data_IF_144919017192
#
_entry.id   IF_144919017192
#
_cell.length_a   1.000
_cell.length_b   1.000
_cell.length_c   1.000
_cell.angle_alpha   90.00
_cell.angle_beta   90.00
_cell.angle_gamma   90.00
#
_symmetry.space_group_name_H-M   'P 1'
#
loop_
_entity.id
_entity.type
_entity.pdbx_description
1 polymer ?
#
# COMPACT_ATOMS: atom_id res chain seq x y z
N UNK A 1 57.43 -16.44 -16.80
CA UNK A 1 55.91 -15.17 -16.66
C UNK A 1 54.91 -15.95 -17.45
N UNK A 2 54.10 -16.17 -17.36
CA UNK A 2 52.83 -15.92 -17.51
C UNK A 2 51.61 -15.85 -16.57
N UNK A 3 50.85 -14.85 -17.44
CA UNK A 3 49.86 -14.17 -16.06
C UNK A 3 48.79 -14.72 -15.25
N UNK A 4 48.70 -14.03 -13.64
CA UNK A 4 47.33 -14.57 -13.31
C UNK A 4 45.85 -14.22 -14.04
N UNK A 5 45.44 -15.52 -14.03
CA UNK A 5 43.88 -15.13 -13.94
C UNK A 5 42.98 -14.75 -13.03
N UNK A 6 42.78 -13.85 -12.68
CA UNK A 6 42.10 -13.30 -11.42
C UNK A 6 40.68 -13.61 -11.88
N UNK A 7 40.30 -15.17 -11.08
CA UNK A 7 38.61 -14.96 -11.33
C UNK A 7 38.04 -13.77 -10.44
N UNK A 8 37.55 -13.15 -11.15
CA UNK A 8 36.17 -12.22 -10.66
C UNK A 8 35.19 -13.02 -10.15
N UNK A 9 34.78 -13.06 -8.62
CA UNK A 9 33.71 -13.65 -8.05
C UNK A 9 32.61 -12.72 -8.17
N UNK A 10 31.88 -13.31 -9.42
CA UNK A 10 30.57 -12.20 -9.16
C UNK A 10 29.81 -12.66 -8.43
N UNK A 11 29.52 -11.63 -7.31
CA UNK A 11 28.75 -11.55 -6.30
C UNK A 11 27.29 -11.61 -6.70
N UNK A 12 26.75 -12.56 -6.46
CA UNK A 12 25.28 -12.86 -6.39
C UNK A 12 25.08 -12.29 -5.60
N UNK A 13 24.69 -11.10 -5.96
CA UNK A 13 23.42 -9.99 -4.94
C UNK A 13 21.89 -10.84 -4.98
N UNK A 14 21.40 -11.65 -4.19
CA UNK A 14 20.42 -11.41 -3.80
C UNK A 14 19.31 -10.25 -3.66
N UNK A 15 18.79 -10.22 -5.04
CA UNK A 15 18.11 -8.81 -4.95
C UNK A 15 16.56 -9.03 -4.55
N UNK A 16 16.60 -9.17 -3.71
CA UNK A 16 15.36 -9.13 -2.54
C UNK A 16 14.34 -8.17 -3.53
N UNK A 17 13.40 -8.86 -4.17
CA UNK A 17 12.25 -7.82 -4.62
C UNK A 17 11.51 -6.52 -4.18
N UNK A 18 10.66 -7.35 -3.30
CA UNK A 18 10.73 -6.56 -2.14
C UNK A 18 10.18 -6.73 -0.35
N UNK A 19 10.67 -6.28 0.13
CA UNK A 19 10.20 -6.18 1.89
C UNK A 19 9.23 -5.29 2.26
N UNK A 20 8.17 -5.20 2.66
CA UNK A 20 7.47 -3.64 3.59
C UNK A 20 7.01 -4.44 4.65
N UNK A 21 7.27 -3.99 5.46
CA UNK A 21 6.70 -3.91 7.00
C UNK A 21 6.28 -2.35 7.25
N UNK A 22 4.53 -2.85 8.08
CA UNK A 22 4.46 -1.22 8.92
C UNK A 22 2.93 -1.77 9.84
N UNK A 23 2.27 -0.81 9.77
CA UNK A 23 0.87 -0.92 10.14
C UNK A 23 -0.12 -0.34 8.43
N UNK A 24 -1.17 -1.10 8.56
CA UNK A 24 -2.62 -0.95 7.53
C UNK A 24 -3.48 -0.57 8.46
N UNK A 25 -4.61 0.60 8.30
CA UNK A 25 -5.99 0.35 8.32
C UNK A 25 -7.03 0.35 7.32
N UNK A 26 -8.15 0.20 7.37
CA UNK A 26 -8.41 0.62 5.77
C UNK A 26 -9.73 0.74 6.72
N UNK A 27 -10.82 1.72 5.81
CA UNK A 27 -12.34 1.01 6.40
C UNK A 27 -12.70 0.07 5.08
N UNK A 28 -12.28 -1.42 5.19
CA UNK A 28 -12.87 -2.33 4.11
C UNK A 28 -14.16 -2.72 4.44
N UNK A 29 -14.96 -2.47 3.26
CA UNK A 29 -15.56 -3.55 3.13
C UNK A 29 -14.43 -4.77 2.57
N UNK A 30 -14.92 -5.84 3.16
CA UNK A 30 -14.06 -7.27 2.70
C UNK A 30 -13.46 -7.67 3.45
N UNK A 31 -13.68 -8.69 4.40
CA UNK A 31 -13.54 -10.26 4.42
C UNK A 31 -14.28 -11.56 4.86
N UNK A 32 -14.71 -11.94 4.09
CA UNK A 32 -16.46 -12.78 4.60
C UNK A 32 -17.35 -12.13 4.90
N UNK A 33 -18.85 -12.46 4.34
CA UNK A 33 -19.57 -12.17 4.04
C UNK A 33 -20.68 -11.11 4.60
N UNK A 34 -20.42 -10.97 6.01
CA UNK A 34 -21.64 -10.81 7.41
C UNK A 34 -20.90 -9.68 7.87
N UNK A 35 -20.60 -8.57 7.62
CA UNK A 35 -20.00 -7.55 8.73
C UNK A 35 -19.14 -5.70 7.56
N UNK A 36 -19.80 -5.66 6.87
CA UNK A 36 -19.02 -4.55 5.86
C UNK A 36 -21.07 -3.72 6.93
N UNK A 37 -20.48 -2.86 7.45
CA UNK A 37 -21.78 -2.29 8.21
C UNK A 37 -22.03 -0.88 7.19
N UNK A 38 -22.13 -1.04 6.07
CA UNK A 38 -22.65 0.09 5.00
C UNK A 38 -23.54 -0.74 4.15
N UNK A 39 -23.77 -1.89 4.81
CA UNK A 39 -24.70 -2.88 3.84
C UNK A 39 -26.15 -2.81 4.98
N UNK A 40 -25.75 -3.19 6.00
CA UNK A 40 -27.14 -3.51 6.95
C UNK A 40 -27.81 -1.96 7.47
N UNK A 41 -28.59 -1.68 6.27
CA UNK A 41 -30.28 -0.67 6.79
C UNK A 41 -30.71 -0.84 8.13
N UNK A 42 -30.09 -1.19 8.89
CA UNK A 42 -30.93 -1.30 10.66
C UNK A 42 -30.03 -1.08 11.38
N UNK A 43 -29.34 0.18 11.46
CA UNK A 43 -28.80 1.51 12.53
C UNK A 43 -29.61 2.95 12.43
N UNK A 44 -30.58 2.88 12.09
CA UNK A 44 -31.53 4.34 12.45
C UNK A 44 -30.50 5.66 13.47
N UNK A 45 -29.04 5.56 13.28
CA UNK A 45 -28.87 6.62 14.17
C UNK A 45 -27.24 7.19 13.54
N UNK A 46 -26.80 6.99 12.44
CA UNK A 46 -25.39 7.90 11.32
C UNK A 46 -25.54 7.69 10.19
N UNK A 47 -26.61 8.00 9.37
CA UNK A 47 -27.25 8.01 7.99
C UNK A 47 -26.51 9.44 7.69
N UNK A 48 -25.43 9.49 7.36
CA UNK A 48 -25.04 10.80 6.18
C UNK A 48 -25.26 10.75 4.98
N UNK A 49 -26.77 11.00 4.92
CA UNK A 49 -27.35 10.82 3.04
C UNK A 49 -26.90 11.58 2.38
N UNK A 50 -25.72 11.67 1.72
CA UNK A 50 -24.26 11.60 0.69
C UNK A 50 -23.36 11.16 0.49
N UNK A 51 -22.74 10.33 1.26
CA UNK A 51 -21.62 10.13 1.02
C UNK A 51 -21.61 8.62 0.05
N UNK A 52 -20.80 9.47 -0.71
CA UNK A 52 -20.30 7.78 -1.60
C UNK A 52 -19.20 6.82 -0.94
N UNK A 53 -19.94 5.62 -1.46
CA UNK A 53 -19.14 4.66 -0.38
C UNK A 53 -17.77 4.68 -0.78
N UNK A 54 -17.14 4.72 -0.83
CA UNK A 54 -15.31 4.89 -1.44
C UNK A 54 -14.95 3.72 -0.17
N UNK A 55 -14.66 2.50 -1.01
CA UNK A 55 -13.20 1.96 0.78
C UNK A 55 -12.41 2.05 0.20
N UNK A 56 -11.40 2.12 1.45
CA UNK A 56 -10.03 2.58 1.36
C UNK A 56 -8.93 1.53 2.09
N UNK A 57 -7.89 1.44 1.38
CA UNK A 57 -6.95 1.03 2.52
C UNK A 57 -5.84 1.32 2.60
N UNK A 58 -5.09 2.14 3.82
CA UNK A 58 -3.47 2.92 4.12
C UNK A 58 -2.78 1.58 4.69
N UNK A 59 -1.50 1.91 3.69
CA UNK A 59 -0.47 1.11 4.27
C UNK A 59 0.58 2.29 4.91
N UNK A 60 0.70 2.52 6.22
CA UNK A 60 2.13 3.10 6.23
C UNK A 60 3.16 1.79 6.57
N UNK A 61 4.46 2.69 5.63
CA UNK A 61 5.39 1.94 5.31
C UNK A 61 6.35 1.79 6.77
N UNK A 62 6.78 1.49 7.64
CA UNK A 62 7.18 1.41 8.79
C UNK A 62 9.19 1.18 8.38
N UNK A 63 9.26 0.01 7.95
CA UNK A 63 10.42 0.06 7.36
C UNK A 63 9.98 -0.68 6.23
N UNK A 64 11.24 -0.73 4.43
CA UNK A 64 10.67 -1.24 3.64
C UNK A 64 11.66 -0.74 2.92
N UNK A 65 12.01 -2.19 1.74
CA UNK A 65 12.81 -2.21 0.63
C UNK A 65 12.33 -2.85 -0.41
N UNK A 66 12.42 -2.00 -1.53
CA UNK A 66 12.32 -2.22 -3.02
C UNK A 66 13.55 -2.70 -3.91
N UNK A 67 14.37 -3.96 -4.30
CA UNK A 67 15.13 -3.75 -5.18
C UNK A 67 16.42 -2.64 -4.88
N UNK A 68 16.78 -2.46 -3.21
CA UNK A 68 17.81 -2.04 -2.74
C UNK A 68 17.43 -1.13 -2.26
N UNK A 69 16.27 -0.10 -2.99
CA UNK A 69 15.52 1.14 -2.62
C UNK A 69 14.72 1.25 -1.19
N UNK A 70 15.48 1.98 -0.23
CA UNK A 70 14.89 2.34 0.72
C UNK A 70 13.46 3.27 0.58
N UNK A 71 12.05 2.42 1.30
CA UNK A 71 10.58 3.01 1.10
C UNK A 71 9.89 3.17 2.91
N UNK A 72 10.70 3.09 3.50
CA UNK A 72 10.26 3.15 5.23
C UNK A 72 9.88 4.94 5.28
N UNK A 73 8.94 4.79 6.01
CA UNK A 73 8.61 5.73 6.55
C UNK A 73 7.21 6.55 5.44
N UNK A 74 7.38 5.78 4.25
CA UNK A 74 6.29 6.31 3.41
C UNK A 74 5.15 5.37 3.58
N UNK A 75 3.98 6.73 3.09
CA UNK A 75 2.31 5.75 2.98
C UNK A 75 2.12 5.45 1.67
N UNK A 76 0.99 4.72 1.56
CA UNK A 76 0.54 4.35 0.00
C UNK A 76 -1.18 4.10 0.23
N UNK A 77 -2.24 4.63 0.09
CA UNK A 77 -3.95 4.65 0.07
C UNK A 77 -4.01 4.11 -1.37
N UNK A 78 -4.70 2.83 -1.20
CA UNK A 78 -5.79 2.66 -2.62
C UNK A 78 -6.76 2.87 -1.90
N UNK A 79 -7.88 3.23 -2.88
CA UNK A 79 -9.35 3.91 -3.01
C UNK A 79 -9.78 3.07 -4.28
N UNK A 80 -10.98 2.53 -3.66
CA UNK A 80 -11.70 1.73 -4.52
C UNK A 80 -13.21 2.99 -4.56
N UNK A 81 -14.11 2.88 -5.72
CA UNK A 81 -15.21 3.06 -5.91
C UNK A 81 -16.17 2.45 -6.12
N UNK A 82 -16.61 1.98 -5.48
CA UNK A 82 -17.62 0.94 -5.70
C UNK A 82 -19.09 1.23 -6.97
N UNK A 83 -19.32 2.15 -6.84
CA UNK A 83 -20.31 2.61 -7.92
C UNK A 83 -19.78 2.77 -9.38
N UNK A 84 -18.70 3.14 -9.34
CA UNK A 84 -17.74 3.42 -10.72
C UNK A 84 -17.21 2.49 -11.25
N UNK A 85 -16.88 1.68 -10.34
CA UNK A 85 -16.15 0.05 -10.48
C UNK A 85 -14.59 0.70 -10.88
N UNK A 86 -13.69 1.99 -10.22
CA UNK A 86 -13.01 1.91 -10.46
C UNK A 86 -11.74 1.93 -9.23
N UNK A 87 -10.64 1.63 -9.44
CA UNK A 87 -9.49 2.08 -8.17
C UNK A 87 -8.78 3.20 -8.63
N UNK A 88 -8.18 3.98 -7.66
CA UNK A 88 -7.31 4.74 -8.22
C UNK A 88 -6.29 5.03 -6.37
N UNK A 89 -4.85 5.21 -6.76
CA UNK A 89 -3.70 4.98 -5.87
C UNK A 89 -3.49 6.43 -5.75
N UNK A 90 -3.36 6.97 -4.32
CA UNK A 90 -2.76 7.79 -3.35
C UNK A 90 -1.42 7.37 -2.96
N UNK A 91 0.20 7.83 -3.96
CA UNK A 91 0.91 7.84 -2.92
C UNK A 91 1.60 9.43 -2.74
N UNK A 92 3.09 8.53 -1.54
CA UNK A 92 3.20 9.59 -0.78
C UNK A 92 4.27 10.73 -1.42
N UNK A 93 3.85 12.28 -1.50
CA UNK A 93 4.71 13.41 -2.22
C UNK A 93 5.77 13.13 -1.44
N UNK A 94 5.68 12.84 0.04
CA UNK A 94 7.59 12.94 0.60
C UNK A 94 8.40 11.97 0.07
N UNK A 95 8.02 10.93 -0.84
CA UNK A 95 8.96 9.78 -1.59
C UNK A 95 9.79 10.65 -2.90
N UNK A 96 11.10 10.87 -3.04
CA UNK A 96 11.31 10.20 -4.36
C UNK A 96 10.65 9.92 -5.87
N UNK A 97 10.85 10.86 -6.92
CA UNK A 97 10.23 9.67 -8.16
C UNK A 97 10.80 8.50 -7.91
N UNK A 98 11.89 7.95 -7.69
CA UNK A 98 12.08 6.55 -7.95
C UNK A 98 11.52 5.73 -6.61
N UNK A 99 11.59 6.09 -5.37
CA UNK A 99 10.33 5.40 -4.55
C UNK A 99 8.80 5.13 -4.86
N UNK A 100 8.64 6.51 -5.66
CA UNK A 100 6.99 6.61 -6.05
C UNK A 100 6.63 5.75 -6.99
N UNK A 101 7.69 5.70 -7.87
CA UNK A 101 7.53 4.66 -8.85
C UNK A 101 7.99 2.95 -8.46
N UNK A 102 8.64 2.86 -8.09
CA UNK A 102 8.80 1.50 -7.14
C UNK A 102 7.64 0.89 -6.08
N UNK A 103 7.05 2.01 -5.49
CA UNK A 103 5.82 1.63 -5.12
C UNK A 103 4.59 1.43 -5.06
N UNK A 104 4.22 2.31 -6.51
CA UNK A 104 3.66 1.90 -7.60
C UNK A 104 3.16 0.87 -8.30
N UNK A 105 4.10 0.62 -8.59
CA UNK A 105 4.63 -0.84 -9.30
C UNK A 105 4.89 -2.28 -8.25
N UNK A 106 5.20 -1.80 -7.19
CA UNK A 106 5.05 -2.85 -6.20
C UNK A 106 3.42 -3.41 -5.69
N UNK A 107 2.47 -2.26 -5.36
CA UNK A 107 1.15 -2.08 -5.48
C UNK A 107 0.26 -2.72 -6.38
N UNK A 108 0.94 -2.40 -7.97
CA UNK A 108 -0.03 -2.82 -9.01
C UNK A 108 0.38 -4.34 -9.34
N UNK A 109 1.36 -4.92 -8.11
CA UNK A 109 1.59 -6.23 -8.46
C UNK A 109 2.90 -6.47 -9.48
N UNK A 110 3.62 -5.62 -10.04
CA UNK A 110 4.47 -6.00 -11.15
C UNK A 110 5.66 -6.92 -10.56
N UNK A 111 5.69 -6.80 -9.70
CA UNK A 111 6.84 -7.84 -8.77
C UNK A 111 6.53 -9.01 -7.80
N UNK A 112 5.03 -9.14 -8.48
CA UNK A 112 4.57 -10.58 -7.89
C UNK A 112 4.59 -10.75 -6.46
N UNK A 113 4.38 -11.94 -5.96
CA UNK A 113 4.13 -11.94 -3.90
C UNK A 113 2.41 -11.37 -4.02
N UNK A 114 2.25 -11.49 -2.80
CA UNK A 114 0.61 -11.71 -2.54
C UNK A 114 0.25 -10.08 -2.78
N UNK A 115 0.97 -9.15 -3.21
CA UNK A 115 0.88 -7.65 -3.78
C UNK A 115 0.44 -8.22 -5.48
N UNK A 116 0.96 -8.77 -6.57
CA UNK A 116 0.29 -9.36 -7.49
C UNK A 116 -1.29 -10.41 -6.54
N UNK A 117 -1.49 -11.30 -6.42
CA UNK A 117 -2.64 -11.64 -6.31
C UNK A 117 -3.73 -10.52 -5.31
N UNK A 118 -3.47 -9.35 -4.76
CA UNK A 118 -4.18 -7.79 -4.56
C UNK A 118 -4.57 -7.57 -5.85
N UNK A 119 -3.44 -7.10 -6.59
CA UNK A 119 -3.95 -6.28 -7.58
C UNK A 119 -4.98 -6.95 -8.66
N UNK A 120 -5.28 -8.18 -8.61
CA UNK A 120 -5.77 -8.81 -9.51
C UNK A 120 -7.05 -8.87 -8.88
N UNK A 121 -7.27 -8.76 -7.85
CA UNK A 121 -9.01 -8.41 -7.36
C UNK A 121 -9.33 -6.89 -7.25
N UNK A 122 -8.29 -6.03 -7.38
CA UNK A 122 -9.47 -4.90 -7.66
C UNK A 122 -9.54 -4.04 -8.88
N UNK A 123 -10.80 -3.59 -8.92
CA UNK A 123 -11.10 -3.07 -10.28
C UNK A 123 -9.91 -1.88 -10.97
N UNK A 124 -10.83 -2.02 -12.12
CA UNK A 124 -9.35 -1.08 -12.78
C UNK A 124 -8.93 -0.08 -12.38
N UNK A 125 -7.41 0.22 -12.33
CA UNK A 125 -6.75 1.53 -11.45
C UNK A 125 -7.04 2.62 -12.86
N UNK A 126 -6.79 3.63 -12.50
CA UNK A 126 -7.13 4.88 -12.89
C UNK A 126 -5.41 5.64 -12.51
N UNK A 127 -4.65 6.47 -13.13
CA UNK A 127 -3.84 7.49 -13.04
C UNK A 127 -3.53 7.28 -11.73
N UNK A 128 -2.29 7.05 -11.24
CA UNK A 128 -2.14 7.33 -9.86
C UNK A 128 -1.77 8.60 -9.52
N UNK A 129 -2.23 9.02 -8.08
CA UNK A 129 -2.32 10.38 -7.75
C UNK A 129 -0.90 10.32 -6.83
N UNK A 130 -0.11 11.82 -6.58
CA UNK A 130 1.26 12.24 -5.68
C UNK A 130 0.51 12.85 -5.02
N UNK A 131 0.05 12.92 -4.00
CA UNK A 131 -0.14 14.19 -2.75
C UNK A 131 0.49 14.27 -1.27
N UNK A 132 1.20 14.79 -0.59
CA UNK A 132 1.23 14.80 0.79
C UNK A 132 0.14 14.11 1.59
N UNK A 133 0.98 12.59 2.31
CA UNK A 133 0.05 11.66 2.75
C UNK A 133 0.67 11.79 4.21
N UNK A 134 -0.56 11.75 5.23
CA UNK A 134 -0.35 12.24 6.79
C UNK A 134 -1.13 10.43 7.58
N UNK A 135 -0.29 9.64 7.81
CA UNK A 135 -0.96 8.92 8.95
C UNK A 135 -0.09 9.15 10.25
N UNK A 136 -1.00 9.44 11.07
CA UNK A 136 -0.45 9.08 12.53
C UNK A 136 -1.33 8.28 13.49
N UNK A 137 -0.50 7.11 14.54
CA UNK A 137 -1.30 6.42 15.49
C UNK A 137 -0.93 7.43 16.73
N UNK A 138 -2.02 7.85 17.21
CA UNK A 138 -2.17 8.33 18.46
C UNK A 138 -1.99 7.34 19.38
N UNK A 139 -1.52 7.60 21.22
CA UNK A 139 -1.77 6.55 22.40
C UNK A 139 -2.18 5.84 22.49
N UNK A 140 -3.33 5.94 22.33
CA UNK A 140 -4.77 5.01 22.47
C UNK A 140 -4.69 3.78 21.35
N UNK A 141 -3.46 4.16 20.91
CA UNK A 141 -3.68 2.97 19.53
C UNK A 141 -4.53 3.07 18.35
N UNK A 142 -5.41 4.68 17.99
CA UNK A 142 -6.10 4.35 16.94
C UNK A 142 -5.06 5.82 15.72
N UNK A 143 -5.64 5.71 14.67
CA UNK A 143 -5.11 6.02 13.54
C UNK A 143 -6.24 7.25 12.50
N UNK A 144 -5.12 8.06 12.50
CA UNK A 144 -5.51 9.43 11.36
C UNK A 144 -5.39 9.49 10.19
N UNK A 145 -6.36 9.74 9.10
CA UNK A 145 -5.39 9.67 7.51
C UNK A 145 -6.31 11.31 7.50
N UNK A 146 -5.25 11.64 6.91
CA UNK A 146 -5.27 13.03 5.82
C UNK A 146 -4.27 13.13 4.69
N UNK A 147 -4.96 13.31 3.61
CA UNK A 147 -4.47 13.62 2.39
C UNK A 147 -4.01 15.03 1.60
N UNK A 148 -3.28 15.66 2.22
CA UNK A 148 -2.98 17.19 1.66
C UNK A 148 -3.32 17.37 2.74
N UNK A 149 -4.77 18.56 3.00
CA UNK A 149 -4.98 18.91 4.56
C UNK A 149 -5.98 18.95 4.39
N UNK A 150 -6.94 18.01 4.05
CA UNK A 150 -8.34 17.16 4.57
C UNK A 150 -8.43 16.03 5.17
N UNK A 151 -8.69 16.01 5.98
CA UNK A 151 -8.95 14.71 7.33
C UNK A 151 -9.55 13.48 6.33
N UNK A 152 -8.97 12.70 6.22
CA UNK A 152 -10.01 11.59 5.30
C UNK A 152 -10.86 10.69 6.60
N UNK A 153 -10.25 10.15 7.28
CA UNK A 153 -10.61 8.99 8.52
C UNK A 153 -10.03 9.31 9.98
N UNK A 154 -10.63 9.20 10.89
CA UNK A 154 -10.18 9.44 12.36
C UNK A 154 -10.11 7.79 12.86
N UNK A 155 -9.76 7.67 13.95
CA UNK A 155 -10.21 6.86 14.71
C UNK A 155 -10.03 5.48 14.39
N UNK A 156 -9.44 5.11 13.13
CA UNK A 156 -9.05 3.73 12.46
C UNK A 156 -8.48 2.43 13.54
N UNK A 157 -8.13 1.09 13.23
CA UNK A 157 -7.43 0.58 14.17
C UNK A 157 -5.96 0.18 13.08
N UNK A 158 -5.17 0.51 13.53
CA UNK A 158 -3.57 0.32 12.78
C UNK A 158 -3.71 -1.62 12.75
N UNK A 159 -3.21 -2.01 12.24
CA UNK A 159 -2.82 -4.02 12.03
C UNK A 159 -1.65 -4.10 11.22
N UNK A 160 -0.71 -4.60 11.91
CA UNK A 160 0.26 -4.97 11.40
C UNK A 160 0.55 -5.57 9.56
N UNK A 161 1.10 -5.39 9.15
CA UNK A 161 0.92 -6.06 7.74
C UNK A 161 2.80 -6.16 7.71
N UNK A 162 2.96 -7.66 6.40
CA UNK A 162 4.20 -7.78 6.51
C UNK A 162 4.39 -8.53 4.83
N UNK A 163 4.66 -7.92 3.76
CA UNK A 163 4.74 -8.64 3.00
C UNK A 163 6.43 -8.54 2.60
N UNK A 164 6.40 -9.38 1.48
CA UNK A 164 7.84 -9.87 0.83
C UNK A 164 7.67 -10.47 -0.38
N UNK A 165 8.54 -10.57 -0.81
CA UNK A 165 8.83 -12.04 -2.25
C UNK A 165 10.38 -12.16 -2.31
N UNK A 166 9.84 -13.62 -2.47
CA UNK A 166 11.12 -14.78 -2.12
C UNK A 166 11.83 -14.83 -3.95
N UNK A 167 11.76 -13.53 -4.84
CA UNK A 167 11.95 -13.96 -6.00
C UNK A 167 13.46 -13.02 -6.21
N UNK A 168 14.54 -13.67 -6.12
CA UNK A 168 15.76 -13.71 -7.03
C UNK A 168 15.42 -12.94 -8.37
N UNK A 169 15.97 -11.86 -8.72
CA UNK A 169 15.69 -11.46 -10.33
C UNK A 169 16.98 -12.66 -11.12
N UNK A 170 16.65 -13.50 -11.97
CA UNK A 170 17.70 -14.08 -13.24
C UNK A 170 17.76 -12.77 -14.15
N UNK A 171 19.03 -12.52 -14.35
CA UNK A 171 18.98 -11.54 -15.59
C UNK A 171 19.18 -12.80 -16.48
#
# INVERSE_FOLDING_TARGET
MPLLIGQMTKSRSTEIGYWLEGETSGSCACKLPSNCFCWNQNDSSSHDSSSQCDSFVVYRIRQGMIYGTDVSSLTIVQVVREIEQQSFTYIDAAGSDLQQELLLRTFRGDFGGILADLSEILPASQSPRIAPIRYEIESNRRASLWIGNVLIRKNMKPRPFCFATDHIVEQ
#
